data_IF_956197028765
#
_entry.id   IF_956197028765
#
_cell.length_a   1.000
_cell.length_b   1.000
_cell.length_c   1.000
_cell.angle_alpha   90.00
_cell.angle_beta   90.00
_cell.angle_gamma   90.00
#
_symmetry.space_group_name_H-M   'P 1'
#
loop_
_entity.id
_entity.type
_entity.pdbx_description
1 polymer ?
#
# COMPACT_ATOMS: atom_id res chain seq x y z
N UNK A 1 1.85 41.51 -7.63
CA UNK A 1 2.70 41.78 -6.25
C UNK A 1 1.82 40.80 -5.19
N UNK A 2 0.30 40.87 -4.84
CA UNK A 2 -0.39 40.49 -3.83
C UNK A 2 -0.42 39.05 -3.66
N UNK A 3 -0.17 38.40 -5.61
CA UNK A 3 -0.60 36.66 -5.31
C UNK A 3 0.73 36.13 -4.99
N UNK A 4 1.52 37.12 -4.91
CA UNK A 4 2.89 36.19 -4.61
C UNK A 4 3.30 36.15 -2.85
N UNK A 5 2.63 37.12 -2.33
CA UNK A 5 2.35 37.25 -0.93
C UNK A 5 1.51 36.49 -0.30
N UNK A 6 0.20 35.75 -1.14
CA UNK A 6 -0.69 35.00 -1.16
C UNK A 6 -0.15 33.95 -0.94
N UNK A 7 0.81 33.29 -2.06
CA UNK A 7 0.90 31.86 -2.13
C UNK A 7 2.43 31.81 -0.78
N UNK A 8 3.36 32.78 -0.18
CA UNK A 8 3.97 32.90 0.73
C UNK A 8 3.35 32.93 1.93
N UNK A 9 1.77 33.47 2.10
CA UNK A 9 1.52 33.29 3.27
C UNK A 9 0.64 31.97 3.63
N UNK A 10 0.61 31.55 3.04
CA UNK A 10 -0.68 30.17 2.56
C UNK A 10 0.04 28.92 2.81
N UNK A 11 1.69 29.18 2.06
CA UNK A 11 2.43 27.96 1.75
C UNK A 11 3.56 27.52 2.72
N UNK A 12 4.10 29.06 2.73
CA UNK A 12 5.36 29.13 3.36
C UNK A 12 5.63 29.73 4.97
N UNK A 13 4.39 30.60 5.55
CA UNK A 13 4.58 31.47 6.76
C UNK A 13 4.37 30.32 8.04
N UNK A 14 3.26 29.53 7.74
CA UNK A 14 3.22 28.01 8.71
C UNK A 14 3.94 27.00 8.23
N UNK A 15 4.91 26.73 7.48
CA UNK A 15 5.54 25.88 6.90
C UNK A 15 4.21 24.97 6.01
N UNK A 16 3.49 25.22 5.94
CA UNK A 16 2.56 24.41 5.58
C UNK A 16 3.26 23.84 4.02
N UNK A 17 3.56 24.08 2.94
CA UNK A 17 4.56 23.56 2.10
C UNK A 17 5.98 22.49 2.37
N UNK A 18 6.36 23.43 3.79
CA UNK A 18 7.58 22.02 4.02
C UNK A 18 6.58 20.85 4.70
N UNK A 19 5.66 20.48 5.48
CA UNK A 19 4.65 20.16 6.20
C UNK A 19 4.67 18.60 4.75
N UNK A 20 3.65 19.68 4.00
CA UNK A 20 3.05 18.78 2.82
C UNK A 20 4.62 18.17 1.92
N UNK A 21 5.83 18.22 1.91
CA UNK A 21 6.56 18.03 1.82
C UNK A 21 7.48 16.72 2.60
N UNK A 22 7.26 16.95 3.65
CA UNK A 22 7.89 16.02 4.48
C UNK A 22 6.36 15.25 4.52
N UNK A 23 5.36 15.23 4.53
CA UNK A 23 4.15 14.06 4.21
C UNK A 23 4.60 12.94 2.88
N UNK A 24 5.07 13.78 1.45
CA UNK A 24 5.15 13.09 0.81
C UNK A 24 5.75 11.89 0.60
N UNK A 25 7.21 12.63 1.77
CA UNK A 25 8.43 11.75 1.79
C UNK A 25 8.10 11.05 2.43
N UNK A 26 7.03 10.92 3.78
CA UNK A 26 7.00 9.96 4.42
C UNK A 26 5.57 8.83 3.63
N UNK A 27 4.76 9.32 2.56
CA UNK A 27 4.03 8.36 2.16
C UNK A 27 4.84 7.49 1.35
N UNK A 28 6.15 8.16 0.06
CA UNK A 28 6.90 7.26 -0.07
C UNK A 28 7.69 6.39 0.59
N UNK A 29 8.40 6.81 1.50
CA UNK A 29 9.11 5.66 2.39
C UNK A 29 7.86 4.42 2.73
N UNK A 30 6.99 4.68 3.36
CA UNK A 30 5.32 3.84 3.58
C UNK A 30 5.88 2.67 2.20
N UNK A 31 5.34 3.45 1.37
CA UNK A 31 5.50 2.61 0.32
C UNK A 31 6.39 1.87 -0.52
N UNK A 32 7.53 2.30 0.18
CA UNK A 32 8.86 2.10 -0.25
C UNK A 32 8.91 0.60 0.88
N UNK A 33 8.66 0.86 2.19
CA UNK A 33 8.44 -0.44 3.16
C UNK A 33 7.66 -1.47 3.15
N UNK A 34 6.71 -1.26 2.54
CA UNK A 34 5.60 -2.07 1.87
C UNK A 34 6.01 -2.57 1.13
N UNK A 35 6.46 -2.03 -0.02
CA UNK A 35 7.02 -3.01 -0.81
C UNK A 35 8.22 -3.98 -0.65
N UNK A 36 9.12 -3.61 0.13
CA UNK A 36 10.00 -4.17 0.78
C UNK A 36 9.20 -5.60 1.76
N UNK A 37 8.49 -5.16 2.33
CA UNK A 37 7.55 -6.46 3.05
C UNK A 37 7.14 -7.20 2.31
N UNK A 38 6.44 -6.98 0.95
CA UNK A 38 5.82 -7.55 0.35
C UNK A 38 6.64 -8.69 -0.27
N UNK A 39 8.22 -8.16 -0.59
CA UNK A 39 8.99 -8.92 -1.00
C UNK A 39 9.56 -10.44 -0.01
N UNK A 40 9.65 -10.16 1.26
CA UNK A 40 9.81 -10.81 2.14
C UNK A 40 9.08 -11.90 2.50
N UNK A 41 7.50 -11.54 2.21
CA UNK A 41 6.39 -12.10 2.44
C UNK A 41 6.05 -12.86 1.20
N UNK A 42 6.69 -12.70 0.06
CA UNK A 42 5.74 -13.33 -0.94
C UNK A 42 6.28 -14.49 -1.35
N UNK A 43 5.35 -15.48 -1.26
CA UNK A 43 4.96 -16.40 -1.55
C UNK A 43 5.93 -17.13 -2.94
N UNK A 44 7.36 -17.61 -2.57
CA UNK A 44 8.80 -17.92 -3.88
C UNK A 44 7.94 -19.42 -3.95
N UNK A 45 8.00 -19.52 -4.85
CA UNK A 45 8.16 -21.13 -5.95
C UNK A 45 9.45 -21.26 -6.54
N UNK A 46 10.03 -22.17 -5.94
CA UNK A 46 11.56 -23.13 -6.03
C UNK A 46 11.50 -23.66 -7.58
N UNK A 47 12.32 -22.97 -8.30
CA UNK A 47 12.70 -22.82 -10.17
C UNK A 47 13.08 -24.40 -10.22
N UNK A 48 12.63 -25.37 -10.60
CA UNK A 48 13.02 -26.74 -11.04
C UNK A 48 13.97 -26.48 -12.26
N UNK A 49 14.98 -26.54 -13.07
CA UNK A 49 15.65 -26.71 -13.75
C UNK A 49 16.08 -27.95 -14.14
N UNK A 50 15.70 -28.59 -15.22
CA UNK A 50 16.75 -29.79 -16.21
C UNK A 50 17.13 -28.93 -16.90
N UNK A 51 18.33 -29.36 -17.47
CA UNK A 51 19.13 -28.76 -18.70
C UNK A 51 18.40 -28.71 -20.24
N UNK A 52 17.24 -28.86 -20.54
CA UNK A 52 16.48 -29.62 -21.44
C UNK A 52 14.78 -28.97 -21.45
N UNK A 53 14.53 -28.19 -20.86
CA UNK A 53 13.03 -27.72 -20.57
C UNK A 53 12.64 -26.72 -21.46
N UNK A 54 12.13 -26.04 -22.40
CA UNK A 54 11.53 -24.99 -22.41
C UNK A 54 10.91 -24.37 -22.01
N UNK A 55 9.98 -24.89 -21.14
CA UNK A 55 9.38 -23.81 -20.17
C UNK A 55 9.52 -24.13 -18.79
N UNK A 56 10.00 -23.54 -18.09
CA UNK A 56 10.67 -23.61 -16.12
C UNK A 56 9.41 -24.18 -15.62
N UNK A 57 9.81 -24.90 -14.91
CA UNK A 57 8.95 -25.78 -13.98
C UNK A 57 9.46 -25.14 -12.86
N UNK A 58 8.34 -25.24 -11.99
CA UNK A 58 8.38 -24.69 -10.40
C UNK A 58 7.59 -25.67 -9.22
N UNK A 59 8.28 -25.72 -8.26
CA UNK A 59 7.57 -26.80 -7.48
C UNK A 59 7.39 -25.57 -5.95
N UNK A 60 6.29 -26.16 -5.47
CA UNK A 60 6.29 -25.36 -4.18
C UNK A 60 7.19 -25.58 -2.83
N UNK A 61 6.96 -24.50 -2.17
CA UNK A 61 8.19 -24.77 -1.29
C UNK A 61 7.94 -25.52 0.15
N UNK A 62 8.50 -26.41 0.46
CA UNK A 62 8.26 -27.32 1.33
C UNK A 62 7.10 -26.59 2.71
N UNK A 63 7.42 -25.68 3.11
CA UNK A 63 6.99 -24.67 4.32
C UNK A 63 5.16 -24.75 3.58
N UNK A 64 4.74 -24.72 2.34
CA UNK A 64 3.48 -24.93 2.09
C UNK A 64 3.42 -26.32 2.20
N UNK A 65 3.04 -27.03 3.28
CA UNK A 65 2.53 -28.82 3.70
C UNK A 65 0.95 -29.04 3.40
N UNK A 66 0.02 -27.95 3.28
CA UNK A 66 -1.23 -28.02 3.57
C UNK A 66 -1.89 -28.25 2.35
N UNK A 67 -2.90 -29.51 2.72
CA UNK A 67 -3.75 -30.10 1.57
C UNK A 67 -4.75 -28.73 1.10
N UNK A 68 -4.73 -27.72 1.45
CA UNK A 68 -5.38 -26.32 1.19
C UNK A 68 -5.06 -25.14 1.95
N UNK A 69 -4.11 -24.32 0.52
CA UNK A 69 -3.24 -22.95 1.13
C UNK A 69 -4.12 -22.03 0.78
N UNK A 70 -4.15 -21.32 1.85
CA UNK A 70 -4.74 -19.66 1.77
C UNK A 70 -3.64 -18.91 1.32
N UNK A 71 -3.39 -18.10 0.55
CA UNK A 71 -2.58 -16.86 0.01
C UNK A 71 -3.42 -15.72 0.34
N UNK A 72 -2.49 -15.06 0.77
CA UNK A 72 -3.29 -13.26 1.35
C UNK A 72 -2.71 -12.27 -0.02
N UNK A 73 -3.77 -11.54 -0.39
CA UNK A 73 -3.27 -10.72 -1.38
C UNK A 73 -2.72 -9.08 -0.79
N UNK A 74 -1.13 -9.02 -1.16
CA UNK A 74 -0.51 -8.21 -0.53
C UNK A 74 -1.14 -6.80 -1.13
N UNK A 75 -1.86 -6.81 -2.24
CA UNK A 75 -2.46 -5.31 -2.41
C UNK A 75 -4.02 -6.05 -2.61
N UNK A 76 -5.19 -5.49 -2.15
CA UNK A 76 -6.60 -6.06 -2.44
C UNK A 76 -6.96 -5.84 -3.81
N UNK A 77 -7.43 -6.65 -4.52
CA UNK A 77 -7.95 -6.66 -5.84
C UNK A 77 -9.10 -6.41 -5.99
N UNK A 78 -9.88 -5.68 -7.05
CA UNK A 78 -11.28 -5.98 -7.17
C UNK A 78 -11.28 -7.47 -8.20
N UNK A 79 -12.01 -8.40 -7.92
CA UNK A 79 -11.59 -10.14 -8.84
C UNK A 79 -12.85 -10.50 -8.61
N UNK A 80 -14.12 -10.21 -9.65
CA UNK A 80 -15.30 -10.60 -10.32
C UNK A 80 -16.21 -10.03 -9.31
N UNK A 81 -16.48 -8.75 -9.39
CA UNK A 81 -17.06 -7.42 -8.65
C UNK A 81 -16.75 -7.58 -7.15
N UNK A 82 -16.14 -8.04 -6.78
CA UNK A 82 -15.98 -8.44 -4.95
C UNK A 82 -14.66 -8.11 -4.87
N UNK A 83 -14.37 -7.35 -3.59
CA UNK A 83 -13.17 -7.17 -3.18
C UNK A 83 -12.54 -8.46 -2.66
N UNK A 84 -11.13 -8.92 -2.88
CA UNK A 84 -10.77 -9.93 -2.69
C UNK A 84 -9.14 -9.75 -1.15
N UNK A 85 -9.01 -10.47 -0.57
CA UNK A 85 -8.00 -10.41 0.62
C UNK A 85 -7.34 -11.39 0.69
N UNK A 86 -7.78 -12.54 0.53
CA UNK A 86 -7.54 -13.89 0.18
C UNK A 86 -8.08 -14.67 -0.94
N UNK A 87 -7.24 -15.55 -1.08
CA UNK A 87 -7.71 -16.63 -1.94
C UNK A 87 -7.09 -17.90 -1.73
N UNK A 88 -7.87 -19.59 -1.63
CA UNK A 88 -7.44 -20.45 -1.08
C UNK A 88 -7.58 -21.41 -2.40
N UNK A 89 -6.87 -22.53 -2.58
CA UNK A 89 -6.04 -22.82 -3.86
C UNK A 89 -6.20 -24.34 -2.72
N UNK A 90 -6.41 -25.45 -3.68
CA UNK A 90 -6.58 -26.62 -3.57
C UNK A 90 -4.87 -26.99 -4.00
N UNK A 91 -4.02 -27.50 -3.01
CA UNK A 91 -2.65 -28.19 -2.82
C UNK A 91 -2.17 -28.57 -4.95
N UNK A 92 -3.00 -29.54 -4.75
CA UNK A 92 -2.67 -30.92 -5.66
C UNK A 92 -2.82 -30.20 -7.30
N UNK A 93 -4.40 -29.33 -7.60
CA UNK A 93 -4.61 -28.22 -8.30
C UNK A 93 -3.44 -27.30 -8.83
N UNK A 94 -2.43 -26.46 -7.66
CA UNK A 94 -1.83 -25.22 -7.72
C UNK A 94 -0.30 -26.16 -8.06
N UNK A 95 -0.09 -27.36 -7.83
CA UNK A 95 1.16 -28.46 -8.33
C UNK A 95 0.79 -28.50 -9.63
N UNK A 96 -0.48 -29.14 -10.03
CA UNK A 96 -0.31 -29.37 -11.57
C UNK A 96 0.04 -27.73 -12.41
N UNK A 97 -0.78 -26.90 -12.06
CA UNK A 97 -0.70 -25.59 -12.74
C UNK A 97 0.80 -24.89 -12.41
N UNK A 98 1.57 -25.11 -11.57
CA UNK A 98 2.91 -24.64 -11.73
C UNK A 98 4.14 -25.31 -12.41
N UNK A 99 3.30 -26.99 -12.93
CA UNK A 99 4.11 -27.76 -13.67
C UNK A 99 3.62 -27.79 -14.96
N UNK A 100 2.55 -28.08 -15.35
CA UNK A 100 1.97 -27.64 -16.60
C UNK A 100 1.72 -26.38 -17.22
N UNK A 101 1.61 -25.74 -16.14
CA UNK A 101 0.37 -24.07 -16.82
C UNK A 101 -0.62 -24.50 -16.86
N UNK A 102 -1.25 -23.40 -17.53
CA UNK A 102 -2.80 -23.05 -17.57
C UNK A 102 -3.95 -22.60 -17.01
N UNK A 103 -4.72 -22.90 -16.63
CA UNK A 103 -6.26 -22.40 -15.89
C UNK A 103 -5.77 -22.71 -14.62
N UNK A 104 -6.13 -21.88 -13.69
CA UNK A 104 -5.69 -22.10 -12.01
C UNK A 104 -7.20 -21.40 -11.60
N UNK A 105 -8.25 -22.25 -10.50
CA UNK A 105 -9.05 -21.56 -9.72
C UNK A 105 -8.94 -22.07 -8.49
N UNK A 106 -9.31 -20.58 -8.10
CA UNK A 106 -8.97 -20.30 -6.27
C UNK A 106 -10.84 -20.21 -6.07
N UNK A 107 -10.94 -20.13 -4.64
CA UNK A 107 -12.23 -20.02 -3.71
C UNK A 107 -11.74 -17.99 -3.04
N UNK A 108 -12.08 -17.44 -3.93
CA UNK A 108 -12.40 -16.05 -3.35
C UNK A 108 -12.51 -16.00 -2.05
N UNK A 109 -11.89 -15.27 -1.03
CA UNK A 109 -12.36 -14.88 0.48
C UNK A 109 -12.60 -16.34 1.12
N UNK A 110 -11.78 -17.26 0.51
CA UNK A 110 -12.69 -18.23 0.92
C UNK A 110 -13.71 -19.32 0.98
N UNK A 111 -14.72 -18.62 0.52
CA UNK A 111 -16.10 -18.15 -0.03
C UNK A 111 -16.51 -19.40 -1.62
N UNK A 112 -17.44 -20.15 -2.04
CA UNK A 112 -18.01 -20.03 -3.09
C UNK A 112 -17.28 -20.93 -3.68
N UNK A 113 -17.75 -21.04 -4.90
CA UNK A 113 -16.88 -21.15 -6.29
C UNK A 113 -15.81 -21.42 -6.35
N UNK A 114 -14.72 -21.96 -6.66
CA UNK A 114 -13.32 -21.84 -7.23
C UNK A 114 -13.53 -21.50 -8.52
N UNK A 115 -12.98 -20.02 -8.53
CA UNK A 115 -13.09 -19.36 -10.01
C UNK A 115 -11.78 -19.42 -10.41
N UNK A 116 -12.03 -18.86 -11.98
CA UNK A 116 -11.06 -18.86 -12.92
C UNK A 116 -10.07 -17.58 -12.63
N UNK A 117 -8.72 -17.57 -12.39
CA UNK A 117 -7.81 -16.27 -11.79
C UNK A 117 -6.97 -16.11 -12.87
N UNK A 118 -6.21 -15.29 -12.88
CA UNK A 118 -5.20 -15.11 -14.24
C UNK A 118 -4.33 -15.19 -13.18
N UNK A 119 -3.38 -15.70 -13.37
CA UNK A 119 -2.32 -16.26 -12.62
C UNK A 119 -1.00 -16.36 -13.26
N UNK A 120 0.07 -15.71 -12.86
CA UNK A 120 1.34 -16.00 -13.67
C UNK A 120 2.66 -16.02 -12.31
N UNK A 121 3.86 -16.40 -12.97
CA UNK A 121 5.43 -16.52 -11.85
C UNK A 121 6.06 -15.22 -12.45
N UNK A 122 6.21 -14.39 -11.52
CA UNK A 122 7.34 -13.01 -12.16
C UNK A 122 8.38 -13.97 -12.07
N UNK A 123 9.35 -12.45 -12.72
CA UNK A 123 10.90 -13.04 -12.97
C UNK A 123 11.81 -13.35 -11.47
N UNK A 124 10.81 -12.66 -10.50
CA UNK A 124 10.99 -13.18 -8.74
C UNK A 124 11.40 -14.51 -8.47
N UNK A 125 10.38 -14.84 -8.85
CA UNK A 125 9.32 -16.34 -8.52
C UNK A 125 8.52 -16.25 -7.47
N UNK A 126 7.86 -14.93 -7.79
CA UNK A 126 7.02 -14.82 -7.27
C UNK A 126 5.49 -15.12 -7.53
N UNK A 127 4.42 -15.57 -6.88
CA UNK A 127 3.19 -15.79 -7.58
C UNK A 127 2.06 -14.06 -7.28
N UNK A 128 1.67 -13.97 -8.63
CA UNK A 128 1.24 -12.72 -8.92
C UNK A 128 -0.19 -13.31 -9.52
N UNK A 129 -1.44 -12.56 -8.87
CA UNK A 129 -2.58 -12.68 -9.60
C UNK A 129 -2.60 -11.44 -10.49
N UNK A 130 -3.70 -11.86 -11.52
CA UNK A 130 -3.97 -10.02 -12.11
C UNK A 130 -5.70 -9.96 -12.35
N UNK A 131 -6.23 -9.00 -11.96
CA UNK A 131 -7.72 -8.51 -12.32
C UNK A 131 -7.82 -8.08 -13.84
N UNK A 132 -9.23 -8.15 -14.32
CA UNK A 132 -9.17 -7.31 -15.91
C UNK A 132 -9.02 -6.17 -15.91
N UNK A 133 -8.20 -5.07 -15.36
CA UNK A 133 -7.41 -4.41 -15.71
C UNK A 133 -5.86 -4.28 -15.99
N UNK A 134 -5.32 -6.13 -15.63
CA UNK A 134 -4.10 -6.28 -15.47
C UNK A 134 -3.32 -5.86 -14.91
N UNK A 135 -3.84 -5.03 -13.49
CA UNK A 135 -3.37 -5.03 -12.25
C UNK A 135 -2.97 -6.21 -11.79
N UNK A 136 -1.57 -6.59 -11.21
CA UNK A 136 -1.13 -7.82 -10.51
C UNK A 136 -1.29 -6.98 -9.12
N UNK A 137 -1.13 -8.37 -8.57
CA UNK A 137 -0.82 -8.38 -7.02
C UNK A 137 -0.02 -9.66 -6.42
N UNK A 138 0.92 -9.02 -5.38
CA UNK A 138 1.76 -10.61 -5.17
C UNK A 138 0.90 -11.25 -4.10
N UNK A 139 1.44 -12.73 -4.03
CA UNK A 139 0.69 -13.70 -2.91
C UNK A 139 1.87 -14.04 -2.12
N UNK A 140 1.15 -13.83 -0.36
CA UNK A 140 2.06 -13.97 0.49
C UNK A 140 1.27 -15.49 1.46
N UNK A 141 2.01 -16.01 2.03
CA UNK A 141 1.55 -16.78 3.28
C UNK A 141 0.79 -15.82 4.38
N UNK A 142 -0.32 -16.64 5.13
CA UNK A 142 -0.93 -16.03 6.41
C UNK A 142 0.16 -15.04 7.07
N UNK A 143 1.29 -16.05 7.49
CA UNK A 143 2.22 -16.30 8.79
C UNK A 143 3.22 -15.27 8.67
N UNK A 144 3.44 -14.48 7.26
CA UNK A 144 4.34 -13.48 6.90
C UNK A 144 3.67 -12.28 7.00
N UNK A 145 2.64 -11.93 7.37
CA UNK A 145 1.91 -10.61 6.83
C UNK A 145 1.73 -9.78 8.10
N UNK A 146 2.71 -10.37 9.08
CA UNK A 146 1.80 -9.27 10.77
C UNK A 146 2.98 -8.23 10.26
N UNK A 147 2.76 -7.00 9.17
CA UNK A 147 3.02 -5.94 10.31
C UNK A 147 1.99 -4.68 9.37
N UNK A 148 1.18 -4.95 10.03
CA UNK A 148 0.05 -3.72 9.41
C UNK A 148 0.41 -2.39 9.34
N UNK A 149 1.34 -1.87 9.86
CA UNK A 149 1.73 -0.43 9.94
C UNK A 149 3.08 -0.47 10.10
N UNK A 150 4.28 -0.30 9.53
CA UNK A 150 5.67 -0.01 10.36
C UNK A 150 5.60 1.06 11.33
N UNK A 151 6.29 0.63 12.69
CA UNK A 151 6.38 1.33 13.79
C UNK A 151 6.99 2.53 13.28
N UNK A 152 8.02 3.27 12.19
CA UNK A 152 8.76 4.26 11.69
C UNK A 152 7.88 4.85 11.29
N UNK A 153 6.36 4.39 10.48
CA UNK A 153 5.64 5.33 9.61
C UNK A 153 5.35 6.17 10.57
N UNK A 154 4.19 5.50 11.88
CA UNK A 154 3.31 5.64 12.93
C UNK A 154 4.10 7.24 13.58
N UNK A 155 5.40 6.78 13.89
CA UNK A 155 6.38 7.83 14.79
C UNK A 155 6.37 9.14 13.64
N UNK A 156 6.60 9.22 12.46
CA UNK A 156 7.00 10.06 11.56
C UNK A 156 5.37 10.99 11.28
N UNK A 157 4.28 10.21 11.61
CA UNK A 157 3.50 10.67 10.94
C UNK A 157 2.68 11.57 12.12
N UNK A 158 2.83 11.00 13.62
CA UNK A 158 2.53 11.64 14.66
C UNK A 158 3.67 12.78 15.19
N UNK A 159 4.96 13.15 14.84
CA UNK A 159 5.65 14.07 14.94
C UNK A 159 4.99 15.07 14.03
N UNK A 160 4.69 14.63 12.78
CA UNK A 160 4.49 15.71 11.47
C UNK A 160 3.00 16.17 12.25
N UNK A 161 2.28 15.65 13.42
CA UNK A 161 0.75 15.97 13.32
C UNK A 161 1.25 16.83 14.43
N UNK A 162 2.02 16.42 15.39
CA UNK A 162 2.59 17.76 16.53
C UNK A 162 2.99 18.87 15.77
N UNK A 163 3.89 18.73 15.11
CA UNK A 163 4.67 19.91 14.13
C UNK A 163 3.06 21.01 13.73
N UNK A 164 2.33 20.38 13.01
CA UNK A 164 0.95 21.14 12.54
C UNK A 164 0.65 21.48 14.35
N UNK A 165 0.29 20.80 14.45
CA UNK A 165 -0.37 21.56 16.11
C UNK A 165 0.15 22.23 16.47
N UNK A 166 1.18 22.23 16.35
CA UNK A 166 2.13 23.89 17.52
C UNK A 166 1.79 24.95 16.03
N UNK A 167 2.25 24.45 14.98
CA UNK A 167 1.84 26.03 14.22
C UNK A 167 0.35 26.16 14.17
N UNK A 168 -0.16 25.75 14.47
CA UNK A 168 -1.64 26.21 14.58
C UNK A 168 -1.68 26.75 15.94
N UNK A 169 -1.36 26.78 16.93
CA UNK A 169 -1.62 27.08 17.78
C UNK A 169 -0.73 28.60 17.99
N UNK A 170 0.36 28.61 17.20
CA UNK A 170 1.10 30.18 16.90
C UNK A 170 0.50 30.72 16.09
N UNK A 171 -0.42 30.03 15.11
CA UNK A 171 -1.53 30.81 14.47
C UNK A 171 -2.26 31.76 14.94
N UNK A 172 -2.60 30.95 15.39
CA UNK A 172 -3.85 30.92 16.72
C UNK A 172 -4.22 32.09 17.77
N UNK A 173 -3.01 32.16 18.35
CA UNK A 173 -2.50 33.72 18.90
C UNK A 173 -1.83 34.80 18.53
N UNK A 174 -1.46 34.55 17.24
CA UNK A 174 -0.68 35.92 16.47
C UNK A 174 -2.30 36.56 15.45
N UNK A 175 -3.10 35.80 15.25
CA UNK A 175 -4.69 36.03 14.23
C UNK A 175 -4.89 37.55 14.85
N UNK A 176 -5.25 38.17 16.37
CA UNK A 176 -5.73 39.19 17.01
C UNK A 176 -5.26 40.11 16.82
N UNK A 177 -4.53 40.29 15.33
CA UNK A 177 -3.38 41.94 14.94
C UNK A 177 -4.58 42.74 14.41
N UNK A 178 -5.02 44.16 14.98
CA UNK A 178 -5.73 45.18 14.42
C UNK A 178 -5.22 45.66 13.14
N UNK A 179 -3.99 45.16 12.53
CA UNK A 179 -3.62 45.65 11.16
C UNK A 179 -3.40 44.58 10.20
N UNK A 180 -4.17 43.72 10.48
CA UNK A 180 -4.11 42.35 9.15
C UNK A 180 -5.81 42.48 9.27
N UNK A 181 -5.63 42.56 7.52
CA UNK A 181 -7.18 42.44 6.81
C UNK A 181 -7.61 41.11 7.05
N UNK A 182 -9.25 41.33 7.23
CA UNK A 182 -9.98 40.06 8.30
C UNK A 182 -9.90 39.08 7.16
N UNK A 183 -9.69 39.28 5.85
CA UNK A 183 -10.02 37.98 4.91
C UNK A 183 -8.36 37.11 4.48
N UNK A 184 -7.59 37.68 5.17
CA UNK A 184 -6.23 36.81 5.35
C UNK A 184 -6.12 35.57 6.40
N UNK A 185 -6.57 35.76 7.23
CA UNK A 185 -6.82 34.95 8.44
C UNK A 185 -7.27 33.70 8.19
N UNK A 186 -8.65 33.97 7.46
CA UNK A 186 -9.56 32.62 7.09
C UNK A 186 -8.89 31.97 5.93
N UNK A 187 -8.24 32.71 4.88
CA UNK A 187 -6.83 32.22 3.83
C UNK A 187 -6.04 30.80 4.65
N UNK A 188 -5.37 31.62 5.58
CA UNK A 188 -4.15 31.03 5.80
C UNK A 188 -4.95 29.57 7.18
N UNK A 189 -6.09 29.92 7.20
CA UNK A 189 -6.81 28.61 8.48
C UNK A 189 -7.01 27.57 7.71
N UNK A 190 -7.63 28.09 6.40
CA UNK A 190 -7.81 27.20 5.42
C UNK A 190 -7.04 26.06 5.06
N UNK A 191 -5.74 26.93 4.74
CA UNK A 191 -4.52 26.36 3.92
C UNK A 191 -4.04 25.23 5.06
N UNK A 192 -3.91 25.59 6.77
CA UNK A 192 -3.51 24.88 7.66
C UNK A 192 -4.45 23.36 8.07
N UNK A 193 -6.05 23.64 7.70
CA UNK A 193 -6.67 23.06 8.09
C UNK A 193 -6.57 21.21 6.90
N UNK A 194 -6.29 22.26 5.47
CA UNK A 194 -6.38 21.32 4.39
C UNK A 194 -4.80 19.75 4.40
N UNK A 195 -3.73 20.82 5.30
CA UNK A 195 -2.68 19.91 5.96
C UNK A 195 -3.19 19.17 6.92
N UNK A 196 -3.82 19.81 7.84
CA UNK A 196 -4.66 18.66 8.96
C UNK A 196 -5.16 17.48 8.63
N UNK A 197 -6.03 17.78 7.18
CA UNK A 197 -6.92 16.72 6.50
C UNK A 197 -5.68 15.84 5.91
N UNK A 198 -4.89 16.25 5.14
CA UNK A 198 -4.28 14.98 4.57
C UNK A 198 -2.97 14.15 4.99
N UNK A 199 -2.51 15.03 6.77
CA UNK A 199 -2.18 14.17 7.36
C UNK A 199 -2.95 12.98 8.41
N UNK A 200 -4.15 13.61 8.34
CA UNK A 200 -5.03 12.18 9.15
C UNK A 200 -5.66 11.42 8.03
N UNK A 201 -5.84 11.80 6.89
CA UNK A 201 -5.95 10.70 5.35
C UNK A 201 -4.78 9.85 5.78
N UNK A 202 -3.48 10.22 5.59
CA UNK A 202 -2.29 9.58 5.75
C UNK A 202 -2.01 8.56 6.39
N UNK A 203 -2.99 8.71 7.81
CA UNK A 203 -2.77 8.04 9.07
C UNK A 203 -3.98 6.59 8.62
N UNK A 204 -4.74 6.94 7.97
CA UNK A 204 -5.97 6.01 7.99
C UNK A 204 -5.92 4.98 6.69
N UNK A 205 -4.80 5.25 5.84
CA UNK A 205 -5.07 4.86 4.53
C UNK A 205 -3.70 3.30 4.97
#
# INVERSE_FOLDING_TARGET
MQQQLEILMTGHAWQQQAMLTRLGGIVQRRLQLQQQQSDKTAFTVIKQGGMFSRRPHYTLPPEASASTLTLLLQKPLKLHDMEVLHITFDRSALELWLTKGGEIRGKLNGIGFAQTLNMEVDNAQHLVVRDISLQGTRLALPEAAEDSMPAEIKQQLEALENDWRQQHTRFSEQQHCLFIHSDWPGRIEASLQDVGEQIRQAQQC
#
